data_IF_381550730982
#
_entry.id   IF_381550730982
#
_cell.length_a   1.000
_cell.length_b   1.000
_cell.length_c   1.000
_cell.angle_alpha   90.00
_cell.angle_beta   90.00
_cell.angle_gamma   90.00
#
_symmetry.space_group_name_H-M   'P 1'
#
loop_
_entity.id
_entity.type
_entity.pdbx_description
1 polymer ?
#
# COMPACT_ATOMS: atom_id res chain seq x y z
N UNK A 1 -19.64 -20.62 24.77
CA UNK A 1 -18.70 -19.20 24.68
C UNK A 1 -18.63 -19.49 26.35
N UNK A 2 -19.94 -18.43 26.79
CA UNK A 2 -19.87 -17.79 28.01
C UNK A 2 -19.48 -18.71 29.25
N UNK A 3 -19.55 -19.74 29.71
CA UNK A 3 -19.09 -20.84 30.49
C UNK A 3 -17.30 -20.67 30.45
N UNK A 4 -16.12 -21.04 28.86
CA UNK A 4 -15.41 -20.84 28.84
C UNK A 4 -14.70 -19.37 29.59
N UNK A 5 -15.28 -18.17 29.28
CA UNK A 5 -14.77 -16.77 29.99
C UNK A 5 -14.76 -16.74 31.42
N UNK A 6 -15.18 -17.64 32.17
CA UNK A 6 -15.68 -17.38 33.92
C UNK A 6 -14.08 -17.71 34.47
N UNK A 7 -13.53 -16.67 34.65
CA UNK A 7 -12.18 -16.81 35.07
C UNK A 7 -11.11 -16.29 33.91
N UNK A 8 -11.47 -15.86 32.87
CA UNK A 8 -10.67 -15.57 31.57
C UNK A 8 -11.17 -14.21 31.18
N UNK A 9 -10.84 -13.41 31.84
CA UNK A 9 -11.31 -11.85 30.68
C UNK A 9 -12.95 -11.50 31.14
N UNK A 10 -14.03 -12.56 31.55
CA UNK A 10 -15.22 -12.67 31.74
C UNK A 10 -16.22 -12.38 30.48
N UNK A 11 -17.51 -12.62 30.31
CA UNK A 11 -18.08 -12.21 29.28
C UNK A 11 -18.85 -11.18 29.05
N UNK A 12 -18.87 -10.11 28.32
CA UNK A 12 -19.87 -9.01 28.36
C UNK A 12 -20.39 -8.85 26.75
N UNK A 13 -21.96 -8.54 26.67
CA UNK A 13 -22.51 -8.66 25.85
C UNK A 13 -21.99 -7.97 24.98
N UNK A 14 -20.74 -6.57 25.36
CA UNK A 14 -20.67 -6.23 23.90
C UNK A 14 -19.55 -6.96 22.68
N UNK A 15 -19.19 -8.27 23.31
CA UNK A 15 -18.42 -9.90 22.59
C UNK A 15 -19.49 -10.12 21.73
N UNK A 16 -20.85 -10.06 21.55
CA UNK A 16 -21.88 -11.15 20.40
C UNK A 16 -20.89 -10.63 19.30
N UNK A 17 -21.03 -9.37 18.77
CA UNK A 17 -20.31 -9.51 17.25
C UNK A 17 -18.93 -9.84 17.09
N UNK A 18 -18.10 -10.67 18.10
CA UNK A 18 -17.16 -11.75 17.61
C UNK A 18 -17.71 -12.38 16.89
N UNK A 19 -18.60 -12.96 17.89
CA UNK A 19 -18.73 -14.37 17.95
C UNK A 19 -18.57 -15.33 16.24
N UNK A 20 -18.16 -15.74 16.21
CA UNK A 20 -17.81 -16.56 14.61
C UNK A 20 -17.24 -16.13 13.98
N UNK A 21 -16.48 -14.95 13.94
CA UNK A 21 -15.84 -13.83 13.59
C UNK A 21 -14.31 -14.05 13.85
N UNK A 22 -13.75 -14.35 12.55
CA UNK A 22 -12.10 -14.27 12.32
C UNK A 22 -11.56 -13.22 12.63
N UNK A 23 -10.52 -12.72 13.98
CA UNK A 23 -9.71 -11.92 14.44
C UNK A 23 -8.68 -12.04 14.43
N UNK A 24 -7.55 -11.05 15.16
CA UNK A 24 -5.82 -11.26 15.00
C UNK A 24 -5.62 -11.34 16.41
N UNK A 25 -4.98 -12.36 16.42
CA UNK A 25 -4.26 -12.51 17.93
C UNK A 25 -3.28 -11.10 18.35
N UNK A 26 -3.40 -10.58 19.64
CA UNK A 26 -2.46 -9.36 19.50
C UNK A 26 -1.96 -9.34 20.25
N UNK A 27 -2.14 -10.28 21.46
CA UNK A 27 -1.72 -10.37 22.96
C UNK A 27 -1.36 -11.98 23.61
N UNK A 28 -0.24 -12.55 23.73
CA UNK A 28 -0.73 -14.21 24.65
C UNK A 28 -0.14 -14.04 26.10
N UNK A 29 -0.99 -14.02 26.92
CA UNK A 29 -1.06 -13.84 28.65
C UNK A 29 -0.24 -15.05 29.25
N UNK A 30 -0.08 -15.13 30.19
CA UNK A 30 1.34 -15.87 31.01
C UNK A 30 0.21 -17.09 31.40
N UNK A 31 -0.80 -17.19 31.79
CA UNK A 31 -1.82 -17.93 31.91
C UNK A 31 -2.54 -18.63 30.77
N UNK A 32 -1.71 -18.57 29.61
CA UNK A 32 -2.68 -19.15 27.90
C UNK A 32 -4.03 -18.22 27.82
N UNK A 33 -4.16 -17.15 28.22
CA UNK A 33 -5.52 -16.40 27.69
C UNK A 33 -4.53 -15.37 26.25
N UNK A 34 -5.75 -14.97 25.65
CA UNK A 34 -5.52 -14.67 23.84
C UNK A 34 -6.30 -13.40 24.27
N UNK A 35 -5.21 -12.20 23.73
CA UNK A 35 -5.56 -10.89 23.59
C UNK A 35 -6.18 -11.05 21.94
N UNK A 36 -7.43 -10.42 21.57
CA UNK A 36 -7.62 -10.99 19.65
C UNK A 36 -8.54 -9.46 19.58
N UNK A 37 -8.23 -8.51 18.51
CA UNK A 37 -8.94 -7.71 17.92
C UNK A 37 -9.99 -8.64 16.67
N UNK A 38 -11.08 -8.02 17.01
CA UNK A 38 -11.84 -8.66 15.98
C UNK A 38 -13.17 -7.97 16.47
N UNK A 39 -13.70 -7.69 14.93
CA UNK A 39 -15.42 -7.13 14.78
C UNK A 39 -15.46 -5.46 15.33
N UNK A 40 -14.04 -4.69 15.52
CA UNK A 40 -13.79 -3.21 15.60
C UNK A 40 -12.91 -3.16 17.19
N UNK A 41 -13.29 -4.45 17.89
CA UNK A 41 -13.19 -4.62 19.53
C UNK A 41 -11.98 -5.39 19.78
N UNK A 42 -11.66 -5.65 21.23
CA UNK A 42 -10.05 -5.92 21.47
C UNK A 42 -10.72 -6.94 23.14
N UNK A 43 -10.60 -7.97 22.63
CA UNK A 43 -11.00 -9.30 23.93
C UNK A 43 -10.09 -10.01 24.41
N UNK A 44 -10.11 -10.24 25.24
CA UNK A 44 -9.12 -11.86 26.06
C UNK A 44 -10.17 -12.30 25.90
N UNK A 45 -9.90 -13.79 25.27
CA UNK A 45 -10.50 -15.10 25.52
C UNK A 45 -9.76 -16.33 25.96
N UNK A 46 -10.34 -16.95 26.56
CA UNK A 46 -9.73 -18.07 27.08
C UNK A 46 -9.41 -19.11 25.67
N UNK A 47 -8.40 -19.69 25.96
CA UNK A 47 -7.55 -20.08 24.50
C UNK A 47 -8.62 -21.52 24.04
N UNK A 48 -9.65 -22.00 24.89
CA UNK A 48 -10.42 -23.08 24.52
C UNK A 48 -11.52 -22.51 23.29
N UNK A 49 -12.12 -21.20 23.67
CA UNK A 49 -13.32 -20.73 22.99
C UNK A 49 -12.68 -20.23 21.40
N UNK A 50 -11.41 -20.61 21.11
CA UNK A 50 -10.72 -20.04 19.86
C UNK A 50 -10.29 -21.34 19.07
N UNK A 51 -10.39 -21.00 17.17
CA UNK A 51 -9.36 -22.11 17.19
C UNK A 51 -8.70 -21.29 15.98
N UNK A 52 -7.21 -21.24 15.84
CA UNK A 52 -6.55 -21.50 14.97
C UNK A 52 -6.99 -21.58 13.42
N UNK A 53 -7.24 -20.86 12.55
CA UNK A 53 -7.51 -20.73 11.35
C UNK A 53 -6.22 -21.16 10.85
N UNK A 54 -5.73 -21.91 9.80
CA UNK A 54 -4.64 -22.47 8.79
C UNK A 54 -5.38 -21.01 7.48
N UNK A 55 -4.17 -20.45 7.07
CA UNK A 55 -4.05 -19.63 5.91
C UNK A 55 -3.74 -20.21 5.12
N UNK A 56 -4.66 -21.76 4.37
CA UNK A 56 -5.16 -22.05 3.01
C UNK A 56 -6.56 -21.74 2.84
N UNK A 57 -6.44 -20.87 1.79
CA UNK A 57 -7.56 -20.81 1.07
C UNK A 57 -8.56 -19.59 1.67
N UNK A 58 -8.70 -18.84 1.90
CA UNK A 58 -9.62 -17.38 1.86
C UNK A 58 -9.65 -16.58 0.29
N UNK A 59 -10.18 -16.83 -0.60
CA UNK A 59 -10.51 -16.52 -1.83
C UNK A 59 -10.92 -15.30 -1.62
N UNK A 60 -10.03 -14.29 -2.12
CA UNK A 60 -10.15 -12.71 -2.50
C UNK A 60 -9.19 -12.17 -3.30
N UNK A 61 -8.70 -12.87 -4.61
CA UNK A 61 -8.27 -12.72 -5.49
C UNK A 61 -8.44 -10.86 -5.72
N UNK A 62 -8.93 -10.68 -5.62
CA UNK A 62 -9.12 -8.83 -5.42
C UNK A 62 -7.74 -8.10 -4.81
N UNK A 63 -7.30 -8.80 -3.33
CA UNK A 63 -6.70 -7.71 -2.96
C UNK A 63 -4.91 -8.28 -3.32
N UNK A 64 -4.54 -9.50 -3.77
CA UNK A 64 -3.45 -9.14 -4.17
C UNK A 64 -3.05 -9.00 -5.89
N UNK A 65 -4.46 -8.61 -6.62
CA UNK A 65 -4.71 -7.83 -7.75
C UNK A 65 -4.12 -6.37 -7.79
N UNK A 66 -5.11 -6.02 -7.18
CA UNK A 66 -5.08 -4.45 -5.87
C UNK A 66 -3.94 -4.22 -5.70
N UNK A 67 -2.74 -4.49 -4.28
CA UNK A 67 -1.85 -4.71 -4.54
C UNK A 67 -0.84 -4.53 -5.39
N UNK A 68 -0.62 -5.62 -6.34
CA UNK A 68 -0.17 -6.09 -7.73
C UNK A 68 -0.01 -4.46 -8.58
N UNK A 69 -1.16 -3.90 -8.94
CA UNK A 69 -1.16 -2.89 -9.21
C UNK A 69 -0.88 -1.61 -8.32
N UNK A 70 -1.05 -1.23 -7.01
CA UNK A 70 -0.72 -0.36 -6.75
C UNK A 70 1.36 -0.64 -6.60
N UNK A 71 1.68 -1.68 -6.73
CA UNK A 71 3.07 -1.92 -6.87
C UNK A 71 3.39 -1.05 -8.24
N UNK A 72 2.56 -1.78 -8.99
CA UNK A 72 3.06 -1.17 -10.38
C UNK A 72 2.88 0.35 -10.52
N UNK A 73 2.09 0.54 -10.30
CA UNK A 73 1.70 2.66 -10.03
C UNK A 73 3.13 3.23 -9.47
N UNK A 74 3.56 2.55 -8.26
CA UNK A 74 4.86 3.23 -7.64
C UNK A 74 5.92 2.95 -8.41
N UNK A 75 6.19 1.77 -8.87
CA UNK A 75 6.80 1.55 -9.87
C UNK A 75 7.39 2.71 -10.99
N UNK A 76 6.20 2.06 -11.75
CA UNK A 76 5.80 3.39 -12.93
C UNK A 76 6.00 4.55 -12.50
N UNK A 77 5.28 5.25 -10.94
CA UNK A 77 6.09 6.34 -10.78
C UNK A 77 7.38 6.48 -10.54
N UNK A 78 8.22 5.49 -9.87
CA UNK A 78 9.66 5.41 -9.89
C UNK A 78 10.25 5.82 -10.98
N UNK A 79 9.93 4.73 -12.40
CA UNK A 79 10.90 4.49 -13.26
C UNK A 79 10.40 5.48 -13.58
N UNK A 80 9.33 6.90 -14.31
CA UNK A 80 9.04 8.23 -14.50
C UNK A 80 9.76 8.68 -13.39
N UNK A 81 11.13 8.85 -13.32
CA UNK A 81 12.53 9.89 -12.77
C UNK A 81 11.58 11.08 -14.02
N UNK A 82 10.97 11.93 -13.26
CA UNK A 82 10.21 13.15 -13.49
C UNK A 82 10.81 13.62 -15.43
N UNK A 83 10.00 13.62 -16.23
CA UNK A 83 10.42 13.32 -17.33
C UNK A 83 10.79 14.84 -17.61
N UNK A 84 9.90 15.67 -17.12
CA UNK A 84 10.62 17.16 -17.16
C UNK A 84 11.85 17.58 -16.35
N UNK A 85 12.07 16.52 -15.32
CA UNK A 85 13.78 16.31 -15.01
C UNK A 85 14.79 15.62 -15.52
N UNK A 86 14.67 14.54 -16.57
CA UNK A 86 15.50 14.13 -17.44
C UNK A 86 15.29 14.60 -18.66
N UNK A 87 13.93 15.32 -18.90
CA UNK A 87 14.75 16.23 -19.95
C UNK A 87 15.35 17.78 -19.83
N UNK A 88 15.51 18.31 -18.38
CA UNK A 88 15.76 19.37 -18.15
C UNK A 88 17.92 18.81 -18.05
N UNK A 89 18.13 18.13 -17.02
CA UNK A 89 18.96 17.33 -17.44
C UNK A 89 19.97 17.04 -18.64
N UNK A 90 19.24 16.32 -19.45
CA UNK A 90 20.18 16.07 -20.54
C UNK A 90 20.03 17.59 -21.47
N UNK A 91 18.96 18.49 -21.16
CA UNK A 91 19.07 19.97 -22.40
C UNK A 91 20.52 20.97 -21.18
N UNK A 92 20.84 20.51 -20.08
CA UNK A 92 21.53 21.26 -19.30
C UNK A 92 23.18 20.64 -19.76
N UNK A 93 23.05 19.25 -19.87
CA UNK A 93 24.62 18.55 -20.36
C UNK A 93 24.66 18.73 -21.93
N UNK A 94 24.00 19.36 -22.92
CA UNK A 94 23.97 19.46 -24.35
C UNK A 94 23.84 17.81 -25.28
N UNK A 95 23.16 16.88 -24.55
CA UNK A 95 22.69 15.50 -24.88
C UNK A 95 21.50 15.92 -25.79
N UNK A 96 21.76 16.58 -27.12
CA UNK A 96 20.81 16.38 -28.06
C UNK A 96 20.09 15.83 -28.72
N UNK A 97 20.64 13.78 -28.13
CA UNK A 97 19.95 12.81 -28.95
C UNK A 97 18.88 12.72 -27.62
N UNK A 98 19.23 12.46 -26.93
CA UNK A 98 18.57 12.15 -25.53
C UNK A 98 17.20 13.49 -25.29
N UNK A 99 17.81 14.53 -25.68
CA UNK A 99 16.57 15.53 -25.45
C UNK A 99 15.35 15.08 -27.10
N UNK A 100 16.05 14.91 -28.29
CA UNK A 100 15.36 14.11 -28.98
C UNK A 100 14.37 13.45 -29.14
N UNK A 101 15.05 12.19 -28.53
CA UNK A 101 14.09 11.20 -27.80
C UNK A 101 13.07 11.49 -26.72
N UNK A 102 13.37 12.26 -25.64
CA UNK A 102 12.44 12.57 -24.72
C UNK A 102 10.92 13.24 -25.53
N UNK A 103 11.37 14.15 -26.51
CA UNK A 103 10.60 15.07 -26.84
C UNK A 103 9.60 14.07 -27.60
N UNK A 104 9.53 12.96 -28.34
CA UNK A 104 8.92 12.63 -28.82
C UNK A 104 7.90 11.44 -28.02
N UNK A 105 8.20 11.39 -27.04
CA UNK A 105 6.96 10.45 -25.43
C UNK A 105 6.30 11.29 -25.80
N UNK A 106 3.80 10.78 -25.72
CA UNK A 106 3.38 11.25 -26.19
C UNK A 106 2.78 12.32 -24.77
N UNK A 107 3.39 12.19 -23.84
CA UNK A 107 3.67 13.00 -21.92
C UNK A 107 4.57 13.98 -21.79
N UNK A 108 4.89 15.06 -22.98
CA UNK A 108 5.65 15.60 -23.27
C UNK A 108 4.66 16.59 -23.50
N UNK A 109 3.86 17.67 -22.83
CA UNK A 109 3.55 19.04 -23.14
C UNK A 109 4.49 19.97 -22.99
N UNK A 110 5.12 20.50 -24.22
CA UNK A 110 6.18 21.75 -23.99
C UNK A 110 5.50 22.86 -24.56
N UNK A 111 4.46 23.56 -23.36
CA UNK A 111 4.50 24.28 -23.45
C UNK A 111 5.31 25.73 -23.65
N UNK A 112 5.16 25.95 -25.29
CA UNK A 112 5.97 26.81 -25.77
C UNK A 112 5.83 28.67 -25.37
N UNK A 113 5.77 28.16 -23.89
CA UNK A 113 5.62 29.70 -23.45
C UNK A 113 6.29 29.94 -22.58
N UNK A 114 7.65 29.84 -22.72
CA UNK A 114 8.35 30.28 -21.00
C UNK A 114 9.90 30.56 -22.79
N UNK A 115 10.56 31.68 -22.27
CA UNK A 115 11.77 32.08 -22.62
C UNK A 115 12.77 31.55 -23.19
N UNK A 116 12.95 29.99 -22.16
CA UNK A 116 14.04 29.30 -21.69
C UNK A 116 14.48 28.75 -23.45
N UNK A 117 13.52 28.32 -23.94
CA UNK A 117 13.94 27.15 -25.48
C UNK A 117 14.34 28.16 -26.41
N UNK A 118 13.33 29.43 -26.33
CA UNK A 118 14.10 30.70 -27.64
C UNK A 118 15.80 31.05 -27.41
N UNK A 119 16.17 31.37 -25.76
CA UNK A 119 17.59 31.67 -25.95
C UNK A 119 18.17 30.60 -26.35
N UNK A 120 17.80 29.43 -26.07
CA UNK A 120 18.52 28.04 -26.08
C UNK A 120 18.90 28.08 -27.78
N UNK A 121 17.86 27.98 -28.44
CA UNK A 121 17.89 27.65 -30.30
C UNK A 121 18.96 29.39 -30.72
N UNK A 122 18.32 30.52 -30.01
CA UNK A 122 19.66 31.21 -30.03
C UNK A 122 20.70 31.16 -30.15
N UNK A 123 21.09 30.57 -29.17
CA UNK A 123 23.22 30.19 -29.15
C UNK A 123 23.62 29.18 -29.65
N UNK A 124 22.74 28.46 -30.64
CA UNK A 124 22.77 27.54 -31.52
C UNK A 124 23.34 27.75 -33.26
N UNK A 125 22.85 29.03 -33.50
CA UNK A 125 23.10 29.28 -34.84
C UNK A 125 23.14 30.82 -34.70
#
# INVERSE_FOLDING_TARGET
MKIYQRGHGEWAEAMVPALGKVGRVIHLYADGDVKVQVSGGSWIFNPLAVTKVDQTHSTEGGNEERLNAMLKKLFDAQLTGDIHEELVKAAANGDLKRVEDLLKRPNIDVMIKTKIFSQFLQNLF
#
